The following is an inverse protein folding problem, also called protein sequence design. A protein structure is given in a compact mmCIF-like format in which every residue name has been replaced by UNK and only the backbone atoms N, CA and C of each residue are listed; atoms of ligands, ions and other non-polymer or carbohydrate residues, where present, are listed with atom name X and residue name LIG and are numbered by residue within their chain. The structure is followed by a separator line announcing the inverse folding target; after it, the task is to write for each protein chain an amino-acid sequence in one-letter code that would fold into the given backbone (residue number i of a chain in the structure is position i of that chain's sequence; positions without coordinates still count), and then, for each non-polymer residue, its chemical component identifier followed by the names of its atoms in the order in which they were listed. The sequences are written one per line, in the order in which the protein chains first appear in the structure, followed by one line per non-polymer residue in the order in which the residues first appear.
data_IF_064753819041
#
_entry.id   IF_064753819041
#
_cell.length_a   1.000
_cell.length_b   1.000
_cell.length_c   1.000
_cell.angle_alpha   90.00
_cell.angle_beta   90.00
_cell.angle_gamma   90.00
#
_symmetry.space_group_name_H-M   'P 1'
#
loop_
_entity.id
_entity.type
_entity.pdbx_description
1 polymer ?
#
# COMPACT_ATOMS: atom_id res chain seq x y z
N UNK A 1 5.89 2.93 -4.89
CA UNK A 1 6.46 1.96 -5.70
C UNK A 1 6.78 3.24 -6.96
N UNK A 2 8.32 3.47 -7.05
CA UNK A 2 8.81 5.14 -7.98
C UNK A 2 7.90 4.46 -9.73
N UNK A 3 6.83 5.12 -10.49
CA UNK A 3 7.18 5.07 -11.94
C UNK A 3 8.58 4.70 -12.30
N UNK A 4 8.20 3.37 -13.41
CA UNK A 4 9.31 2.83 -13.51
C UNK A 4 9.94 3.82 -15.26
N UNK A 5 9.01 4.67 -15.76
CA UNK A 5 9.33 5.57 -16.80
C UNK A 5 9.95 6.96 -16.20
N UNK A 6 9.47 7.17 -15.08
CA UNK A 6 10.24 8.25 -14.41
C UNK A 6 11.70 7.84 -14.06
N UNK A 7 11.97 6.78 -13.09
CA UNK A 7 13.00 5.83 -12.66
C UNK A 7 14.28 6.09 -13.93
N UNK A 8 13.92 5.67 -15.24
CA UNK A 8 14.40 5.34 -16.49
C UNK A 8 14.67 6.82 -17.07
N UNK A 9 14.08 7.45 -16.92
CA UNK A 9 14.07 9.33 -17.71
C UNK A 9 14.99 10.23 -16.35
N UNK A 10 14.61 9.52 -14.94
CA UNK A 10 15.53 10.79 -14.43
C UNK A 10 16.10 10.23 -13.01
N UNK A 11 17.42 8.85 -13.79
CA UNK A 11 17.88 7.75 -12.94
C UNK A 11 18.91 8.74 -11.70
N UNK A 12 19.01 10.31 -11.70
CA UNK A 12 20.45 10.48 -10.93
C UNK A 12 19.20 10.73 -9.74
N UNK A 13 18.13 11.31 -9.96
CA UNK A 13 17.05 12.16 -9.04
C UNK A 13 16.63 10.69 -7.67
N UNK A 14 16.38 9.98 -9.01
CA UNK A 14 15.99 8.37 -8.07
C UNK A 14 17.55 7.90 -6.61
N UNK A 15 18.97 8.23 -7.76
CA UNK A 15 19.83 8.20 -6.96
C UNK A 15 20.05 8.74 -5.55
N UNK A 16 20.08 9.34 -6.07
CA UNK A 16 20.15 11.41 -5.21
C UNK A 16 18.95 10.58 -3.69
N UNK A 17 18.18 10.63 -4.48
CA UNK A 17 17.23 10.69 -3.21
C UNK A 17 17.52 9.30 -2.26
N UNK A 18 18.18 8.12 -3.00
CA UNK A 18 18.43 6.95 -2.19
C UNK A 18 19.62 6.98 -1.01
N UNK A 19 20.53 8.26 -1.75
CA UNK A 19 21.99 8.98 -0.53
C UNK A 19 21.05 9.77 0.58
N UNK A 20 19.85 10.07 0.19
CA UNK A 20 19.10 11.45 1.50
C UNK A 20 18.73 10.27 2.17
N UNK A 21 18.87 9.35 2.12
CA UNK A 21 17.52 8.51 2.79
C UNK A 21 18.69 7.03 3.43
N UNK A 22 19.75 7.54 3.35
CA UNK A 22 21.01 6.73 3.75
C UNK A 22 20.76 5.16 3.67
N UNK A 23 20.72 5.06 1.87
CA UNK A 23 20.38 3.00 1.37
C UNK A 23 21.39 3.33 0.47
N UNK A 24 22.75 3.71 0.68
CA UNK A 24 23.32 3.88 -0.49
C UNK A 24 24.02 2.55 -1.07
N UNK A 25 23.37 1.58 -0.63
CA UNK A 25 23.64 0.03 -0.84
C UNK A 25 22.65 -0.06 -1.91
N UNK A 26 21.68 0.43 -2.18
CA UNK A 26 20.48 0.09 -3.28
C UNK A 26 20.83 0.80 -4.73
N UNK A 27 21.72 1.76 -4.54
CA UNK A 27 22.52 2.86 -5.92
C UNK A 27 22.95 1.37 -7.07
N UNK A 28 23.37 0.66 -7.22
CA UNK A 28 23.51 -0.48 -8.28
C UNK A 28 21.47 -0.99 -8.47
N UNK A 29 20.78 -0.86 -7.53
CA UNK A 29 19.45 -1.33 -8.41
C UNK A 29 18.80 -0.38 -9.41
N UNK A 30 19.12 0.74 -9.42
CA UNK A 30 18.90 1.72 -10.26
C UNK A 30 19.16 1.49 -11.74
N UNK A 31 20.36 0.99 -11.92
CA UNK A 31 20.91 0.71 -12.70
C UNK A 31 20.69 -0.83 -13.71
N UNK A 32 20.48 -1.36 -12.51
CA UNK A 32 20.03 -2.70 -12.51
C UNK A 32 18.60 -2.76 -13.54
N UNK A 33 17.89 -2.42 -13.06
CA UNK A 33 16.17 -1.75 -13.62
C UNK A 33 16.15 -1.73 -14.92
N UNK A 34 17.01 -0.18 -15.04
CA UNK A 34 17.04 0.05 -16.65
C UNK A 34 17.50 -0.66 -17.43
N UNK A 35 18.64 -1.64 -16.96
CA UNK A 35 18.84 -2.68 -18.11
C UNK A 35 17.83 -3.57 -18.25
N UNK A 36 17.13 -4.29 -17.22
CA UNK A 36 16.04 -5.08 -17.41
C UNK A 36 14.75 -4.68 -17.93
N UNK A 37 14.50 -3.43 -17.62
CA UNK A 37 13.36 -2.80 -18.68
C UNK A 37 14.25 -2.37 -19.79
N UNK A 38 15.27 -2.65 -20.57
CA UNK A 38 15.38 -2.35 -22.18
C UNK A 38 15.75 -3.48 -22.19
N UNK A 39 15.91 -4.48 -21.83
CA UNK A 39 15.81 -5.66 -22.18
C UNK A 39 14.30 -6.39 -22.74
N UNK A 40 13.62 -6.10 -21.32
CA UNK A 40 11.99 -6.43 -21.71
C UNK A 40 10.91 -5.60 -22.85
N UNK A 41 11.68 -4.59 -22.70
CA UNK A 41 11.18 -3.40 -23.98
C UNK A 41 11.69 -4.36 -25.36
N UNK A 42 12.78 -4.46 -25.85
CA UNK A 42 13.48 -5.02 -26.57
C UNK A 42 12.32 -6.36 -26.90
N UNK A 43 12.56 -7.41 -25.79
CA UNK A 43 11.86 -8.60 -26.26
C UNK A 43 10.09 -8.26 -26.38
N UNK A 44 9.54 -7.29 -25.93
CA UNK A 44 8.06 -7.34 -26.22
C UNK A 44 7.86 -6.57 -27.89
N UNK A 45 9.08 -5.63 -27.77
CA UNK A 45 9.03 -5.24 -29.48
C UNK A 45 9.22 -6.00 -30.50
N UNK A 46 9.83 -7.44 -30.43
CA UNK A 46 10.14 -8.84 -30.80
C UNK A 46 9.01 -9.31 -31.27
N UNK A 47 8.59 -9.56 -29.86
CA UNK A 47 7.01 -10.43 -29.75
C UNK A 47 6.01 -9.97 -30.42
N UNK A 48 5.78 -8.26 -30.18
CA UNK A 48 5.14 -7.55 -31.19
C UNK A 48 5.05 -7.88 -32.83
N UNK A 49 6.06 -7.74 -33.18
CA UNK A 49 6.77 -7.97 -34.56
C UNK A 49 6.33 -9.08 -34.86
N UNK A 50 6.18 -10.26 -34.00
CA UNK A 50 5.83 -11.59 -34.56
C UNK A 50 4.50 -11.90 -34.80
N UNK A 51 3.85 -11.46 -33.54
CA UNK A 51 2.50 -11.26 -34.14
C UNK A 51 1.96 -10.21 -35.03
N UNK A 52 2.11 -9.55 -35.60
CA UNK A 52 1.83 -8.56 -36.56
C UNK A 52 2.48 -9.87 -37.85
N UNK A 53 3.88 -9.98 -37.63
CA UNK A 53 4.36 -10.88 -39.36
C UNK A 53 3.20 -12.43 -38.96
N UNK A 54 3.04 -12.35 -38.08
CA UNK A 54 2.35 -14.15 -37.97
C UNK A 54 0.40 -13.69 -38.74
N UNK A 55 -0.17 -12.65 -37.93
CA UNK A 55 -1.19 -12.09 -38.70
C UNK A 55 -1.64 -12.22 -39.94
N UNK A 56 -0.29 -11.08 -40.63
CA UNK A 56 0.14 -11.38 -42.02
C UNK A 56 0.04 -12.46 -42.81
N UNK A 57 1.18 -13.08 -42.71
CA UNK A 57 1.17 -14.59 -43.07
C UNK A 57 0.11 -15.37 -43.21
N UNK A 58 -1.12 -15.43 -41.96
CA UNK A 58 -2.09 -15.94 -41.66
C UNK A 58 -3.12 -15.51 -43.16
N UNK A 59 -3.57 -14.49 -43.21
CA UNK A 59 -4.14 -13.98 -44.65
C UNK A 59 -3.54 -14.43 -45.86
N UNK A 60 -2.10 -14.50 -45.85
CA UNK A 60 -1.52 -15.20 -47.19
C UNK A 60 -1.20 -16.50 -47.24
N UNK A 61 -1.41 -17.39 -46.37
CA UNK A 61 -2.13 -18.69 -46.20
C UNK A 61 -3.55 -19.08 -47.00
N UNK A 62 -4.12 -18.03 -46.34
CA UNK A 62 -5.71 -18.40 -46.97
C UNK A 62 -5.71 -17.77 -48.39
N UNK A 63 -4.70 -16.96 -48.67
CA UNK A 63 -5.29 -16.31 -50.15
C UNK A 63 -4.42 -17.29 -51.08
N UNK A 64 -3.47 -18.30 -51.01
CA UNK A 64 -2.75 -18.82 -51.39
C UNK A 64 -3.13 -20.22 -51.31
N UNK A 65 -4.23 -20.69 -50.64
CA UNK A 65 -5.11 -22.32 -50.28
C UNK A 65 -6.24 -21.78 -51.30
N UNK A 66 -6.49 -20.15 -51.37
CA UNK A 66 -8.06 -20.27 -52.20
C UNK A 66 -7.19 -20.33 -53.67
N UNK A 67 -5.91 -20.23 -54.00
CA UNK A 67 -5.39 -20.15 -55.30
C UNK A 67 -4.96 -20.98 -55.69
N UNK A 68 -5.16 -22.53 -54.59
CA UNK A 68 -4.46 -24.04 -55.05
C UNK A 68 -3.10 -23.97 -55.23
N UNK A 69 -2.65 -23.26 -54.72
CA UNK A 69 -1.03 -23.24 -54.37
C UNK A 69 -0.75 -23.91 -52.82
N UNK A 70 -1.09 -25.23 -52.40
CA UNK A 70 -0.94 -25.73 -51.60
C UNK A 70 0.38 -25.71 -50.98
N UNK A 71 1.72 -25.97 -51.87
CA UNK A 71 3.17 -26.06 -51.30
C UNK A 71 3.89 -24.51 -50.82
N UNK A 72 3.37 -23.54 -51.47
CA UNK A 72 3.25 -22.30 -51.08
C UNK A 72 2.89 -22.15 -49.68
N UNK A 73 1.43 -22.35 -49.72
CA UNK A 73 0.84 -22.36 -48.36
C UNK A 73 1.36 -23.05 -47.18
N UNK A 74 1.73 -24.36 -47.06
CA UNK A 74 2.52 -24.82 -46.42
C UNK A 74 3.92 -24.33 -45.70
N UNK A 75 4.51 -24.11 -46.91
CA UNK A 75 6.28 -23.19 -46.25
C UNK A 75 5.63 -22.20 -45.42
N UNK A 76 4.63 -21.31 -46.11
CA UNK A 76 4.19 -20.32 -44.94
C UNK A 76 3.63 -20.91 -43.47
N UNK A 77 3.22 -22.02 -43.32
CA UNK A 77 2.87 -22.62 -42.18
C UNK A 77 3.95 -23.11 -41.34
N UNK A 78 5.06 -23.31 -42.17
CA UNK A 78 5.86 -23.73 -41.85
C UNK A 78 6.80 -22.46 -40.43
N UNK A 79 6.96 -21.20 -41.79
CA UNK A 79 7.39 -19.75 -41.27
C UNK A 79 6.63 -19.28 -39.78
N UNK A 80 5.31 -19.80 -39.66
CA UNK A 80 4.50 -19.46 -39.20
C UNK A 80 4.26 -20.36 -37.79
N UNK A 81 4.64 -21.38 -37.58
CA UNK A 81 5.32 -22.33 -36.73
C UNK A 81 6.58 -21.67 -35.90
N UNK A 82 7.51 -21.76 -36.69
CA UNK A 82 9.16 -21.47 -36.20
C UNK A 82 8.81 -20.19 -35.52
N UNK A 83 8.19 -19.13 -35.98
CA UNK A 83 7.66 -18.02 -34.92
C UNK A 83 6.92 -18.38 -33.87
N UNK A 84 5.83 -18.87 -34.09
CA UNK A 84 4.97 -18.68 -32.77
C UNK A 84 6.36 -19.81 -31.50
N UNK A 85 7.03 -20.86 -31.69
CA UNK A 85 7.80 -21.21 -30.58
C UNK A 85 9.00 -20.00 -30.26
N UNK A 86 9.42 -18.78 -31.46
CA UNK A 86 10.17 -18.23 -30.59
C UNK A 86 9.25 -16.73 -29.75
N UNK A 87 7.92 -16.81 -30.20
CA UNK A 87 6.98 -15.85 -29.62
C UNK A 87 6.94 -16.74 -28.43
N UNK A 88 6.57 -17.27 -27.92
CA UNK A 88 6.43 -18.66 -26.59
C UNK A 88 7.87 -17.96 -25.28
N UNK A 89 8.80 -18.27 -26.19
CA UNK A 89 10.19 -17.72 -25.80
C UNK A 89 10.29 -16.18 -24.92
N UNK A 90 9.52 -15.51 -25.79
CA UNK A 90 10.07 -13.69 -25.50
C UNK A 90 8.54 -13.75 -24.49
N UNK A 91 7.63 -14.20 -24.89
CA UNK A 91 6.75 -14.07 -23.98
C UNK A 91 7.14 -14.53 -21.81
N UNK A 92 7.46 -15.71 -22.10
CA UNK A 92 7.92 -16.26 -20.83
C UNK A 92 9.45 -15.41 -20.52
N UNK A 93 10.30 -14.78 -21.40
CA UNK A 93 11.09 -14.12 -20.59
C UNK A 93 10.47 -12.80 -20.47
N UNK A 94 10.15 -12.26 -21.05
CA UNK A 94 9.13 -11.08 -20.72
C UNK A 94 8.60 -11.18 -19.13
N UNK A 95 7.39 -12.06 -18.98
CA UNK A 95 7.18 -12.39 -17.69
C UNK A 95 8.55 -12.32 -16.53
N UNK A 96 9.27 -13.31 -16.82
CA UNK A 96 10.10 -13.46 -15.46
C UNK A 96 11.66 -12.36 -15.87
N UNK A 97 11.12 -10.81 -16.61
CA UNK A 97 11.74 -10.00 -16.55
C UNK A 97 11.38 -8.48 -15.87
N UNK A 98 9.70 -9.06 -16.45
CA UNK A 98 8.82 -7.93 -15.38
C UNK A 98 9.05 -8.80 -13.98
N UNK A 99 8.95 -10.05 -13.34
CA UNK A 99 8.98 -10.20 -12.17
C UNK A 99 10.32 -9.85 -11.29
N UNK A 100 11.54 -9.83 -11.74
CA UNK A 100 12.64 -9.13 -11.40
C UNK A 100 12.83 -7.74 -11.42
N UNK A 101 12.17 -6.89 -12.28
CA UNK A 101 11.99 -5.47 -12.41
C UNK A 101 10.80 -4.97 -11.34
N UNK A 102 9.93 -5.98 -10.87
CA UNK A 102 8.51 -5.72 -9.82
C UNK A 102 9.72 -5.59 -8.46
N UNK A 103 10.39 -7.10 -8.60
CA UNK A 103 10.82 -7.25 -7.17
C UNK A 103 12.22 -5.96 -6.54
N UNK A 104 12.66 -5.86 -7.90
CA UNK A 104 13.68 -4.49 -7.46
C UNK A 104 13.05 -3.34 -7.70
N UNK A 105 12.60 -3.09 -8.25
CA UNK A 105 11.29 -1.76 -8.04
C UNK A 105 10.72 -1.71 -6.37
N UNK A 106 10.24 -2.78 -5.76
CA UNK A 106 9.86 -2.84 -4.29
C UNK A 106 10.79 -2.25 -2.97
N UNK A 107 11.56 -2.47 -3.34
CA UNK A 107 12.81 -1.99 -2.63
C UNK A 107 13.97 -0.65 -2.85
N UNK A 108 13.34 -0.23 -4.06
CA UNK A 108 13.49 1.59 -4.24
C UNK A 108 12.64 2.24 -3.42
N UNK A 109 13.42 3.35 -2.81
CA UNK A 109 12.42 3.57 -1.93
C UNK A 109 11.82 4.96 -2.63
N UNK A 110 10.78 5.61 -2.71
CA UNK A 110 9.97 6.33 -3.29
C UNK A 110 10.36 7.60 -2.66
N UNK A 111 9.81 8.60 -3.72
CA UNK A 111 11.00 10.05 -3.70
C UNK A 111 10.55 11.15 -2.66
N UNK A 112 11.41 11.35 -1.55
CA UNK A 112 10.88 12.14 -0.61
C UNK A 112 10.36 14.10 -0.90
N UNK A 113 9.55 14.37 -0.81
CA UNK A 113 9.47 16.35 -0.71
C UNK A 113 10.57 16.76 0.23
N UNK A 114 11.02 17.89 -0.98
CA UNK A 114 12.04 18.86 -0.63
C UNK A 114 11.76 18.99 0.77
N UNK A 115 10.81 19.47 1.32
CA UNK A 115 10.38 20.23 2.99
C UNK A 115 10.80 18.83 3.93
N UNK A 116 10.97 18.06 3.65
CA UNK A 116 11.05 16.93 4.55
C UNK A 116 12.60 16.91 5.16
N UNK A 117 13.14 17.25 6.21
CA UNK A 117 14.42 17.16 6.73
C UNK A 117 15.33 15.92 6.59
N UNK A 118 17.06 16.12 6.13
CA UNK A 118 17.26 14.79 5.94
C UNK A 118 17.81 14.26 7.26
N UNK A 119 17.47 13.34 7.86
CA UNK A 119 17.85 12.72 8.91
C UNK A 119 18.21 11.09 8.71
N UNK A 120 19.43 10.64 9.28
CA UNK A 120 19.31 8.51 9.30
C UNK A 120 18.69 8.41 10.61
N UNK A 121 17.71 8.78 11.07
CA UNK A 121 16.87 7.95 12.26
C UNK A 121 15.97 9.00 12.91
N UNK A 122 14.70 8.48 13.83
CA UNK A 122 14.26 9.50 14.27
C UNK A 122 14.80 10.03 15.66
N UNK A 123 15.55 9.86 15.94
CA UNK A 123 16.54 10.90 17.00
C UNK A 123 16.96 12.50 16.01
N UNK A 124 17.32 12.25 14.72
CA UNK A 124 16.93 13.86 13.95
C UNK A 124 15.43 13.84 13.71
N UNK A 125 14.65 13.55 13.67
CA UNK A 125 13.50 14.57 13.70
C UNK A 125 13.10 15.89 14.10
N UNK A 126 12.91 17.16 13.03
CA UNK A 126 12.49 18.24 13.66
C UNK A 126 11.45 18.15 13.58
N UNK A 127 11.08 18.68 14.75
CA UNK A 127 9.50 19.17 15.18
C UNK A 127 8.90 20.76 14.29
N UNK A 128 8.26 20.31 13.42
CA UNK A 128 7.83 21.73 12.29
C UNK A 128 6.99 22.51 12.73
N UNK A 129 5.66 22.03 13.76
CA UNK A 129 4.58 22.42 14.42
C UNK A 129 4.33 21.70 16.10
N UNK A 130 3.81 22.90 16.38
CA UNK A 130 3.11 22.15 17.76
C UNK A 130 1.73 22.68 17.84
N UNK A 131 0.14 21.82 18.08
CA UNK A 131 -1.57 22.42 18.18
C UNK A 131 -1.54 22.30 19.81
N UNK A 132 -1.80 23.27 20.25
CA UNK A 132 -2.50 23.45 21.61
C UNK A 132 -1.34 23.87 22.54
N UNK A 133 -1.85 23.46 23.25
CA UNK A 133 -0.74 23.70 24.85
C UNK A 133 -1.26 22.44 25.51
N UNK A 134 -0.30 21.66 26.20
CA UNK A 134 -0.53 20.52 26.90
C UNK A 134 -1.06 20.67 28.53
N UNK A 135 -2.06 20.13 28.88
CA UNK A 135 -2.74 20.69 30.04
C UNK A 135 -1.82 19.78 31.22
N UNK A 136 -1.22 19.86 32.39
CA UNK A 136 -0.32 19.16 32.56
C UNK A 136 -0.70 19.38 34.28
N UNK A 137 -1.57 18.07 34.89
CA UNK A 137 -2.10 17.96 35.73
C UNK A 137 -1.20 18.12 37.07
N UNK A 138 -1.85 18.94 38.12
CA UNK A 138 -0.55 18.75 39.58
C UNK A 138 -0.74 17.44 40.76
N UNK A 139 -0.94 16.81 39.59
CA UNK A 139 -1.30 15.60 40.29
C UNK A 139 -0.40 14.63 39.41
N UNK A 140 -0.04 13.10 40.05
CA UNK A 140 0.52 11.87 38.96
C UNK A 140 -0.81 11.34 38.53
N UNK A 141 -0.46 11.36 36.92
CA UNK A 141 -1.17 10.98 36.14
C UNK A 141 -1.42 9.39 35.85
N UNK A 142 -2.53 8.30 36.61
CA UNK A 142 -2.24 6.74 36.28
C UNK A 142 -1.85 6.20 34.97
N UNK A 143 -0.99 5.24 35.15
CA UNK A 143 -1.21 4.76 33.46
C UNK A 143 -2.63 4.30 33.26
N UNK A 144 -2.93 4.50 32.13
CA UNK A 144 -4.45 4.15 31.28
C UNK A 144 -4.99 2.51 31.47
N UNK A 145 -4.16 1.69 31.44
CA UNK A 145 -4.45 0.14 31.92
C UNK A 145 -4.67 0.34 33.54
N UNK A 146 -4.28 1.20 34.45
CA UNK A 146 -4.12 0.98 35.66
C UNK A 146 -5.33 1.84 35.89
N UNK A 147 -6.14 2.69 35.20
CA UNK A 147 -6.99 3.49 35.21
C UNK A 147 -8.16 2.13 34.90
N UNK A 148 -8.28 2.19 33.86
CA UNK A 148 -9.27 0.62 33.07
C UNK A 148 -9.40 -0.35 34.23
N UNK A 149 -8.26 -1.19 34.33
CA UNK A 149 -8.60 -1.82 35.70
C UNK A 149 -9.63 -1.56 36.60
N UNK A 150 -9.02 -0.13 37.33
CA UNK A 150 -10.03 0.29 38.50
C UNK A 150 -11.34 0.42 37.98
N UNK A 151 -11.87 0.22 36.88
CA UNK A 151 -12.87 0.70 36.33
C UNK A 151 -13.92 -0.97 36.12
N UNK A 152 -12.98 -1.64 36.11
CA UNK A 152 -13.44 -3.28 35.73
C UNK A 152 -13.65 -2.47 33.96
N UNK A 153 -12.88 -1.53 33.47
CA UNK A 153 -12.71 -1.53 31.75
C UNK A 153 -12.13 -2.37 30.94
N UNK A 154 -11.24 -3.45 31.58
CA UNK A 154 -10.20 -4.08 30.54
C UNK A 154 -10.17 -5.41 31.48
N UNK A 155 -9.59 -6.97 30.55
CA UNK A 155 -9.55 -7.78 31.08
C UNK A 155 -8.72 -8.47 29.69
N UNK A 156 -7.45 -7.94 30.22
CA UNK A 156 -6.36 -8.76 29.53
C UNK A 156 -6.00 -10.13 30.11
N UNK A 157 -6.58 -10.54 31.15
CA UNK A 157 -6.27 -12.13 31.75
C UNK A 157 -7.15 -13.09 30.68
N UNK A 158 -8.58 -12.93 30.79
CA UNK A 158 -9.34 -13.85 29.43
C UNK A 158 -8.91 -13.66 28.13
N UNK A 159 -8.11 -12.82 27.61
CA UNK A 159 -7.91 -11.79 26.19
C UNK A 159 -6.48 -13.02 26.02
N UNK A 160 -5.65 -13.32 26.79
CA UNK A 160 -4.57 -14.34 27.39
C UNK A 160 -5.01 -15.80 27.49
N UNK A 161 -6.38 -15.96 27.69
CA UNK A 161 -6.19 -17.58 27.90
C UNK A 161 -7.13 -17.68 26.68
N UNK A 162 -8.21 -16.39 25.79
CA UNK A 162 -8.97 -16.67 24.52
C UNK A 162 -8.03 -16.92 23.44
N UNK A 163 -6.79 -15.35 23.48
CA UNK A 163 -6.18 -15.39 21.84
C UNK A 163 -4.50 -15.19 22.10
N UNK A 164 -4.08 -15.14 23.08
CA UNK A 164 -2.74 -15.17 23.93
C UNK A 164 -2.61 -13.63 24.33
N UNK A 165 -1.40 -13.02 24.49
CA UNK A 165 -0.82 -11.88 24.65
C UNK A 165 -0.90 -10.68 23.54
N UNK A 166 -0.88 -9.54 24.30
CA UNK A 166 -1.27 -8.66 22.79
C UNK A 166 -3.14 -8.37 22.69
N UNK A 167 -3.54 -9.08 23.07
CA UNK A 167 -4.95 -8.67 22.96
C UNK A 167 -5.74 -8.35 24.28
N UNK A 168 -6.86 -7.82 24.46
CA UNK A 168 -7.74 -7.45 25.57
C UNK A 168 -9.35 -7.44 24.80
N UNK A 169 -10.46 -7.74 26.06
CA UNK A 169 -11.68 -7.23 26.15
C UNK A 169 -11.74 -5.78 26.89
N UNK A 170 -12.28 -5.22 26.26
CA UNK A 170 -13.20 -3.64 26.85
C UNK A 170 -14.84 -4.01 27.01
N UNK A 171 -14.39 -3.60 28.17
CA UNK A 171 -15.87 -3.89 28.97
C UNK A 171 -16.53 -2.46 29.45
N UNK A 172 -18.14 -3.10 29.25
CA UNK A 172 -18.81 -1.53 29.99
C UNK A 172 -18.69 -0.63 29.80
N UNK A 173 -18.70 0.67 30.72
CA UNK A 173 -18.61 1.76 30.34
C UNK A 173 -17.09 2.18 29.17
N UNK A 174 -16.28 1.33 29.93
CA UNK A 174 -15.20 1.78 28.49
C UNK A 174 -14.79 1.35 27.47
N UNK A 175 -15.77 -0.02 27.24
CA UNK A 175 -15.88 -0.18 25.40
C UNK A 175 -16.90 0.41 24.73
N UNK A 176 -18.19 1.43 25.63
CA UNK A 176 -18.83 2.52 25.38
C UNK A 176 -18.36 3.34 24.93
N UNK A 177 -17.37 3.93 25.75
CA UNK A 177 -16.68 5.37 25.04
C UNK A 177 -15.66 5.19 24.03
N UNK A 178 -15.17 3.84 23.93
CA UNK A 178 -14.82 3.23 22.46
C UNK A 178 -15.00 3.36 21.61
N UNK A 179 -16.24 2.55 21.46
CA UNK A 179 -17.29 2.44 20.53
C UNK A 179 -17.85 4.38 20.07
N UNK A 180 -17.95 5.08 20.45
CA UNK A 180 -18.37 6.28 20.55
C UNK A 180 -17.34 7.35 20.39
N UNK A 181 -16.32 7.26 20.32
CA UNK A 181 -14.97 8.03 19.82
C UNK A 181 -14.99 7.25 18.27
N UNK A 182 -15.28 6.11 18.14
CA UNK A 182 -14.84 5.61 16.57
C UNK A 182 -16.29 6.13 15.95
N UNK A 183 -17.41 6.57 16.81
CA UNK A 183 -18.71 6.94 16.19
C UNK A 183 -18.25 8.29 15.79
N UNK A 184 -18.15 9.49 16.87
CA UNK A 184 -17.48 10.64 16.63
C UNK A 184 -16.71 10.71 15.21
N UNK A 185 -15.31 10.20 15.44
CA UNK A 185 -14.62 10.57 14.19
C UNK A 185 -15.18 10.11 12.59
N UNK A 186 -16.11 8.97 12.65
CA UNK A 186 -16.72 8.46 11.57
C UNK A 186 -17.34 9.86 11.13
N UNK A 187 -18.27 10.35 11.70
CA UNK A 187 -19.45 11.09 11.86
C UNK A 187 -18.80 12.68 11.38
N UNK A 188 -17.56 12.96 12.16
CA UNK A 188 -16.91 14.15 12.11
C UNK A 188 -16.46 14.28 10.25
N UNK A 189 -15.68 13.40 9.83
CA UNK A 189 -15.36 13.11 8.50
C UNK A 189 -16.41 12.87 7.48
N UNK A 190 -17.79 12.51 8.11
CA UNK A 190 -18.82 12.58 6.88
C UNK A 190 -19.22 13.83 7.30
N UNK A 191 -18.91 14.63 7.93
CA UNK A 191 -19.68 16.27 8.02
C UNK A 191 -18.34 17.27 7.30
N UNK A 192 -17.00 16.42 7.39
CA UNK A 192 -16.59 17.33 6.13
C UNK A 192 -16.39 16.79 4.62
N UNK A 193 -17.16 16.18 4.73
CA UNK A 193 -17.71 15.73 3.06
C UNK A 193 -17.24 14.64 2.85
N UNK A 194 -16.15 13.64 3.37
CA UNK A 194 -15.80 11.98 3.27
C UNK A 194 -16.80 11.29 2.56
N UNK A 195 -16.65 10.31 2.00
CA UNK A 195 -17.87 9.07 1.36
C UNK A 195 -17.45 8.24 2.54
N UNK A 196 -18.10 7.84 3.55
CA UNK A 196 -18.44 6.72 4.06
C UNK A 196 -18.07 5.90 3.29
N UNK A 197 -17.31 4.63 3.64
CA UNK A 197 -17.14 3.11 3.36
C UNK A 197 -16.82 2.34 4.37
N UNK A 198 -17.34 0.89 4.06
CA UNK A 198 -17.30 -0.60 4.99
C UNK A 198 -16.47 -1.15 4.12
N UNK A 199 -15.58 -1.32 4.24
CA UNK A 199 -14.10 -2.24 3.01
C UNK A 199 -14.40 -3.82 3.57
N UNK A 200 -13.60 -4.61 2.82
CA UNK A 200 -13.40 -5.89 3.06
C UNK A 200 -12.42 -5.62 3.89
N UNK A 201 -12.25 -6.90 4.69
CA UNK A 201 -11.19 -6.54 6.38
C UNK A 201 -10.07 -7.87 5.91
N UNK A 202 -10.22 -8.46 4.27
CA UNK A 202 -9.07 -9.16 4.23
C UNK A 202 -9.07 -8.89 2.84
N UNK A 203 -7.70 -9.22 2.26
CA UNK A 203 -7.22 -8.78 1.10
C UNK A 203 -6.46 -9.36 0.18
N UNK A 204 -6.24 -9.97 -0.97
CA UNK A 204 -5.23 -10.78 -1.65
C UNK A 204 -4.22 -9.71 -1.73
N UNK A 205 -2.84 -10.76 -1.72
CA UNK A 205 -1.46 -10.72 -1.68
C UNK A 205 -1.43 -9.69 -2.89
N UNK A 206 -1.76 -9.61 -4.00
CA UNK A 206 -1.58 -8.56 -4.68
C UNK A 206 -2.20 -7.11 -4.91
N UNK A 207 -2.67 -6.57 -3.68
CA UNK A 207 -2.90 -5.91 -2.89
C UNK A 207 -1.99 -4.94 -2.03
N UNK A 208 -1.96 -6.48 -1.53
CA UNK A 208 -0.67 -6.01 -0.26
C UNK A 208 0.28 -5.30 -0.87
N UNK A 209 0.89 -5.86 -2.21
CA UNK A 209 1.83 -5.85 -2.78
C UNK A 209 1.71 -3.94 -3.28
N UNK A 210 0.79 -3.76 -3.20
CA UNK A 210 0.48 -2.46 -3.86
C UNK A 210 0.62 -1.19 -2.65
N UNK A 211 0.86 -1.88 -1.22
CA UNK A 211 0.64 -0.63 -0.27
C UNK A 211 2.21 -0.96 0.34
N UNK A 212 2.42 -1.99 0.80
CA UNK A 212 3.54 -2.02 1.00
C UNK A 212 4.67 -3.31 0.50
N UNK A 213 5.94 -3.44 0.90
CA UNK A 213 7.23 -4.31 0.91
C UNK A 213 6.76 -5.54 1.50
N UNK A 214 6.90 -6.60 0.33
CA UNK A 214 6.82 -7.93 0.52
C UNK A 214 7.54 -8.34 1.85
N UNK A 215 8.51 -8.17 2.56
CA UNK A 215 9.26 -8.56 3.61
C UNK A 215 8.46 -7.87 5.09
N UNK A 216 7.93 -6.36 4.64
CA UNK A 216 6.55 -6.02 5.74
C UNK A 216 5.64 -6.99 5.74
N UNK A 217 5.07 -7.20 4.81
CA UNK A 217 3.56 -8.00 4.71
C UNK A 217 4.11 -9.60 5.27
N UNK A 218 5.30 -10.24 5.30
CA UNK A 218 5.36 -11.30 6.11
C UNK A 218 5.57 -11.34 7.80
N UNK A 219 6.25 -9.82 8.16
CA UNK A 219 6.56 -9.01 9.23
C UNK A 219 5.58 -8.95 9.64
N UNK A 220 4.65 -8.23 9.31
CA UNK A 220 3.13 -7.35 9.93
C UNK A 220 2.04 -8.51 9.79
N UNK A 221 1.65 -8.50 8.65
CA UNK A 221 0.12 -9.10 8.35
C UNK A 221 -0.34 -10.52 8.69
N UNK A 222 -1.01 -10.74 8.84
CA UNK A 222 -1.72 -12.37 9.39
C UNK A 222 -2.42 -13.03 7.68
N UNK A 223 -1.75 -14.20 7.43
CA UNK A 223 -2.32 -15.01 6.35
C UNK A 223 -3.37 -15.72 6.52
N UNK A 224 -4.22 -16.07 5.84
CA UNK A 224 -5.05 -17.09 5.75
C UNK A 224 -4.54 -18.34 5.33
N UNK A 225 -4.70 -19.31 6.29
CA UNK A 225 -3.92 -20.41 5.67
C UNK A 225 -4.80 -21.24 4.40
N UNK A 226 -3.93 -21.84 4.08
CA UNK A 226 -4.59 -22.25 2.06
C UNK A 226 -5.68 -21.64 1.34
N UNK A 227 -5.38 -19.93 1.58
CA UNK A 227 -6.11 -19.06 0.96
C UNK A 227 -5.49 -18.09 0.36
N UNK A 228 -5.17 -16.92 -0.58
CA UNK A 228 -4.42 -15.93 -1.25
C UNK A 228 -5.35 -14.69 -0.53
N UNK A 229 -5.32 -14.81 1.38
CA UNK A 229 -6.08 -13.93 1.65
C UNK A 229 -5.12 -13.47 2.81
N UNK A 230 -5.16 -12.29 3.51
CA UNK A 230 -4.85 -11.69 4.26
C UNK A 230 -5.47 -10.59 5.20
N UNK A 231 -5.47 -10.51 6.56
CA UNK A 231 -6.25 -9.68 7.69
C UNK A 231 -5.68 -8.35 7.02
N UNK A 232 -6.09 -7.10 6.86
CA UNK A 232 -6.28 -5.70 7.28
C UNK A 232 -5.12 -5.42 8.02
N UNK A 233 -4.16 -4.52 8.20
CA UNK A 233 -3.65 -3.62 9.04
C UNK A 233 -3.97 -2.67 8.77
N UNK A 234 -4.67 -1.78 8.12
CA UNK A 234 -5.91 -0.52 8.27
C UNK A 234 -6.75 -1.48 7.03
N UNK A 235 -7.49 -0.41 7.50
CA UNK A 235 -8.76 -0.29 5.76
C UNK A 235 -8.00 0.92 4.68
N UNK A 236 -6.89 1.72 4.61
CA UNK A 236 -6.39 2.16 3.61
C UNK A 236 -5.75 0.99 2.65
N UNK A 237 -5.25 -0.07 2.74
CA UNK A 237 -4.55 -0.88 2.00
C UNK A 237 -6.22 -1.42 1.36
N UNK A 238 -7.11 -2.09 1.70
CA UNK A 238 -8.73 -1.83 1.04
C UNK A 238 -9.08 -1.03 -0.06
N UNK A 239 -9.45 0.41 0.98
CA UNK A 239 -9.61 1.70 0.37
C UNK A 239 -8.88 1.94 -1.34
N UNK A 240 -7.62 1.56 -1.15
CA UNK A 240 -6.67 1.75 -2.09
C UNK A 240 -6.96 0.62 -3.33
N UNK A 241 -6.64 -0.63 -2.67
CA UNK A 241 -7.04 -1.59 -3.26
C UNK A 241 -8.65 -1.64 -4.43
N UNK A 242 -9.10 -0.68 -3.69
CA UNK A 242 -10.41 -0.32 -4.69
C UNK A 242 -10.48 0.32 -5.85
N UNK A 243 -9.16 0.76 -6.15
CA UNK A 243 -9.08 1.18 -7.38
C UNK A 243 -7.45 0.81 -8.12
N UNK A 244 -7.72 -0.53 -7.82
CA UNK A 244 -6.73 -1.48 -8.47
C UNK A 244 -6.95 -1.60 -10.15
N UNK A 245 -6.08 -1.53 -10.80
CA UNK A 245 -6.11 -1.82 -12.28
C UNK A 245 -7.44 -0.85 -12.71
N UNK A 246 -8.13 0.11 -12.64
CA UNK A 246 -9.09 1.27 -12.89
C UNK A 246 -8.20 2.11 -13.44
N UNK A 247 -8.71 2.89 -14.66
CA UNK A 247 -8.40 4.46 -14.64
C UNK A 247 -9.45 5.12 -14.43
N UNK A 248 -9.32 6.14 -13.49
CA UNK A 248 -9.88 7.02 -13.08
C UNK A 248 -10.11 8.70 -14.05
N UNK A 249 -12.26 8.81 -13.84
CA UNK A 249 -12.15 9.97 -15.20
C UNK A 249 -11.61 11.16 -14.03
N UNK A 250 -10.46 12.05 -14.69
CA UNK A 250 -10.14 13.03 -13.57
C UNK A 250 -11.33 14.27 -13.42
N UNK A 251 -12.58 14.39 -13.74
CA UNK A 251 -13.66 14.95 -13.65
C UNK A 251 -14.43 14.47 -11.95
N UNK A 252 -13.79 13.12 -12.01
CA UNK A 252 -13.92 12.74 -10.33
C UNK A 252 -13.38 13.15 -9.17
N UNK A 253 -12.08 13.71 -9.47
CA UNK A 253 -11.17 13.79 -8.38
C UNK A 253 -11.64 15.53 -7.73
N UNK A 254 -11.66 15.58 -6.86
CA UNK A 254 -10.68 14.65 -5.80
C UNK A 254 -11.75 13.69 -5.10
N UNK A 255 -11.63 12.45 -5.04
CA UNK A 255 -12.53 11.16 -4.54
C UNK A 255 -11.92 11.00 -3.03
N UNK A 256 -12.48 12.14 -1.87
CA UNK A 256 -12.52 11.62 -0.43
C UNK A 256 -13.43 10.60 -0.01
N UNK A 257 -12.58 9.90 0.57
CA UNK A 257 -13.18 8.82 1.55
C UNK A 257 -12.77 8.11 2.91
N UNK A 258 -13.72 8.21 3.64
CA UNK A 258 -13.31 7.71 5.28
C UNK A 258 -13.73 6.20 5.51
N UNK A 259 -13.32 5.47 6.61
CA UNK A 259 -13.70 3.81 6.58
C UNK A 259 -13.65 3.49 8.34
N UNK A 260 -14.19 3.20 9.04
CA UNK A 260 -13.49 2.28 9.98
C UNK A 260 -13.60 0.58 9.64
N UNK A 261 -12.46 0.19 10.37
CA UNK A 261 -12.08 -1.29 10.50
C UNK A 261 -11.74 -1.72 11.81
N UNK A 262 -11.62 -3.01 11.94
CA UNK A 262 -10.75 -3.61 13.10
C UNK A 262 -9.69 -3.79 12.25
N UNK A 263 -8.34 -3.63 12.45
CA UNK A 263 -6.94 -3.62 12.19
C UNK A 263 -6.28 -4.80 12.84
N UNK A 264 -5.28 -5.48 12.32
CA UNK A 264 -4.65 -6.78 12.87
C UNK A 264 -3.21 -6.48 12.29
N UNK A 265 -2.53 -6.86 13.26
CA UNK A 265 -1.13 -6.41 12.92
C UNK A 265 -0.02 -7.70 13.95
N UNK A 266 1.06 -8.33 13.77
CA UNK A 266 1.74 -9.25 14.18
C UNK A 266 2.30 -8.37 15.80
N UNK A 267 3.24 -7.14 15.35
CA UNK A 267 3.45 -6.40 16.09
C UNK A 267 4.90 -7.38 16.94
N UNK A 268 5.69 -7.44 15.72
CA UNK A 268 6.74 -8.23 16.18
C UNK A 268 7.98 -7.34 16.52
N UNK A 269 9.01 -7.57 17.66
CA UNK A 269 9.58 -6.91 18.10
C UNK A 269 8.90 -5.86 19.12
N UNK A 270 7.34 -5.51 19.60
CA UNK A 270 7.29 -4.81 20.90
C UNK A 270 7.79 -5.69 21.89
N UNK A 271 8.51 -4.53 23.02
CA UNK A 271 8.42 -5.39 24.25
C UNK A 271 8.52 -3.80 25.47
N UNK A 272 8.33 -4.50 26.39
CA UNK A 272 8.65 -3.36 27.91
C UNK A 272 7.13 -3.11 27.77
N UNK A 273 7.50 -1.51 28.79
CA UNK A 273 6.07 -0.96 28.40
C UNK A 273 5.34 -0.66 27.82
N UNK A 274 4.96 -0.80 26.73
CA UNK A 274 4.23 -0.91 25.22
C UNK A 274 2.90 -1.84 25.94
N UNK A 275 3.62 -3.20 26.05
CA UNK A 275 3.42 -4.71 26.31
C UNK A 275 2.18 -4.48 27.68
N UNK A 276 2.20 -3.75 28.23
CA UNK A 276 1.73 -3.55 29.84
C UNK A 276 -0.01 -3.01 29.18
N UNK A 277 0.06 -2.03 28.74
CA UNK A 277 -1.07 -1.73 28.56
C UNK A 277 -1.74 -2.39 27.02
N UNK A 278 -2.26 -0.79 26.48
CA UNK A 278 -3.54 -1.74 25.05
C UNK A 278 -2.93 -0.76 24.16
N UNK A 279 -1.80 -0.27 24.28
CA UNK A 279 -1.42 0.62 22.93
C UNK A 279 -0.79 -0.10 22.10
N UNK A 280 0.32 -1.31 21.88
CA UNK A 280 0.88 -1.92 21.01
C UNK A 280 -0.02 -3.40 21.25
N UNK A 281 -1.02 -3.03 20.14
CA UNK A 281 -1.45 -4.56 20.51
C UNK A 281 -2.00 -5.31 19.04
N UNK A 282 -2.21 -6.95 19.10
CA UNK A 282 -2.71 -7.46 17.72
C UNK A 282 -3.67 -6.89 16.96
N UNK A 283 -4.61 -6.69 17.86
CA UNK A 283 -5.83 -6.11 17.15
C UNK A 283 -6.38 -5.22 17.72
N UNK A 284 -6.85 -3.82 17.12
CA UNK A 284 -7.17 -2.58 17.54
C UNK A 284 -8.17 -2.17 16.11
N UNK A 285 -8.87 -1.02 16.76
CA UNK A 285 -9.68 0.14 15.82
C UNK A 285 -9.31 0.87 15.16
N UNK A 286 -9.94 1.24 13.62
CA UNK A 286 -9.42 2.73 13.72
C UNK A 286 -9.88 3.17 12.29
N UNK A 287 -10.56 4.79 12.42
CA UNK A 287 -10.95 5.60 11.57
C UNK A 287 -10.02 6.30 10.38
N UNK A 288 -10.01 5.85 9.15
CA UNK A 288 -9.15 6.24 8.24
C UNK A 288 -9.75 7.31 7.15
N UNK A 289 -8.90 8.02 6.65
CA UNK A 289 -8.86 9.04 5.35
C UNK A 289 -8.05 8.72 4.34
N UNK A 290 -8.95 8.63 3.42
CA UNK A 290 -8.11 8.39 2.37
C UNK A 290 -8.63 9.34 0.68
N UNK A 291 -7.40 10.11 0.34
CA UNK A 291 -8.20 11.08 -0.73
C UNK A 291 -7.24 10.69 -1.84
N UNK A 292 -7.80 10.50 -2.76
CA UNK A 292 -7.61 10.18 -4.49
C UNK A 292 -7.79 11.92 -5.13
N UNK A 293 -6.25 12.56 -5.43
CA UNK A 293 -6.91 13.86 -6.12
C UNK A 293 -5.42 13.27 -7.14
N UNK A 294 -4.97 14.97 -8.06
CA UNK A 294 -4.12 15.37 -8.66
C UNK A 294 -3.08 15.18 -7.96
N UNK A 295 -1.43 14.97 -8.59
CA UNK A 295 -0.30 14.94 -8.03
C UNK A 295 0.12 16.75 -7.40
N UNK A 296 -0.76 17.51 -8.70
CA UNK A 296 -0.67 18.79 -7.91
C UNK A 296 -1.08 19.27 -7.20
N UNK A 297 -2.53 18.43 -6.61
CA UNK A 297 -3.25 18.56 -5.53
C UNK A 297 -3.14 18.39 -4.00
N UNK A 298 -1.89 17.32 -4.28
CA UNK A 298 -1.38 16.40 -2.91
C UNK A 298 -1.18 17.36 -1.95
N UNK A 299 0.04 18.32 -1.98
CA UNK A 299 0.44 18.69 -0.70
C UNK A 299 -1.34 19.66 0.10
N UNK A 300 -1.86 20.26 -1.06
CA UNK A 300 -3.03 21.13 -0.18
C UNK A 300 -3.76 19.94 0.45
N UNK A 301 -4.14 18.55 -0.13
CA UNK A 301 -4.92 17.60 0.63
C UNK A 301 -4.38 16.72 2.20
N UNK A 302 -2.65 16.90 1.64
CA UNK A 302 -1.80 16.67 3.17
C UNK A 302 -2.51 17.69 3.75
N UNK A 303 -2.27 18.90 3.65
CA UNK A 303 -2.32 20.00 4.81
C UNK A 303 -3.63 20.07 5.13
N UNK A 304 -4.78 19.70 4.10
CA UNK A 304 -5.93 19.49 4.38
C UNK A 304 -6.87 18.19 5.99
N UNK A 305 -6.03 17.37 5.23
CA UNK A 305 -6.60 16.14 6.11
C UNK A 305 -5.33 16.35 8.30
N UNK A 306 -4.25 16.90 7.45
CA UNK A 306 -3.36 17.30 9.14
C UNK A 306 -4.47 18.04 9.90
N UNK A 307 -5.36 19.53 9.35
CA UNK A 307 -5.91 20.10 10.05
C UNK A 307 -7.19 19.44 10.30
N UNK A 308 -7.64 18.32 9.88
CA UNK A 308 -8.95 17.78 10.32
C UNK A 308 -8.32 16.78 11.40
N UNK A 309 -6.96 16.26 11.50
CA UNK A 309 -6.26 15.59 12.50
C UNK A 309 -6.09 16.76 13.65
N UNK A 310 -6.14 17.86 13.74
CA UNK A 310 -5.74 18.45 14.60
C UNK A 310 -7.23 19.04 14.99
N UNK A 311 -8.09 19.55 14.89
CA UNK A 311 -9.23 19.46 14.94
C UNK A 311 -10.04 18.15 15.57
N UNK A 312 -9.78 17.31 14.96
CA UNK A 312 -10.73 15.81 16.01
C UNK A 312 -9.67 16.07 17.03
N UNK A 313 -8.39 16.05 17.45
CA UNK A 313 -7.78 15.79 18.63
C UNK A 313 -8.02 16.72 19.73
N UNK A 314 -8.34 18.13 19.30
CA UNK A 314 -8.80 19.74 20.23
C UNK A 314 -10.57 19.79 19.96
N UNK A 315 -11.08 19.00 19.65
CA UNK A 315 -12.96 19.30 19.87
C UNK A 315 -12.97 18.70 21.21
N UNK A 316 -13.60 19.91 21.62
CA UNK A 316 -14.34 19.92 22.93
C UNK A 316 -15.55 18.65 23.36
N UNK A 317 -15.40 17.82 22.38
CA UNK A 317 -16.04 16.70 23.25
C UNK A 317 -15.37 15.58 24.11
N UNK A 318 -14.47 16.71 24.46
CA UNK A 318 -13.49 16.39 25.91
C UNK A 318 -14.12 17.14 27.35
N UNK A 319 -15.06 18.01 27.01
CA UNK A 319 -15.06 19.51 27.38
C UNK A 319 -16.69 19.71 28.12
N UNK A 320 -17.43 18.66 26.82
CA UNK A 320 -19.19 18.70 27.29
C UNK A 320 -19.22 17.28 27.76
#
# INVERSE_FOLDING_TARGET
MIDIKFLRENPEVVKENIRKKYQDEKLPLVDEVIALDTESRKAKQEADDLRASRNRISKEIGALMGQGKKEEAEAKKAEVAAGAKRLAELEASETELQEKITKIMMVIPNIIDESVPIGKDDSQNVEIEKFGEPIVPDFEVPYHADILDRLNGLDKESAGRTSGNGFYYLMGDAARIHSAMISYARDFMIDKGFTYCIPPFMIRSSVVNGVMSFAEMEAMMYKIEGEDLYLIGTSEHSMIGKFKGQIVDEKSLPITMTSYSPCFRKEVGSHGIEERGVYRVHQFEKQEMVVLCKPEDSMDWYNKMWSYTCLLYTSDAAYE
#
